data_IF_914212954128
#
_entry.id   IF_914212954128
#
_cell.length_a   1.000
_cell.length_b   1.000
_cell.length_c   1.000
_cell.angle_alpha   90.00
_cell.angle_beta   90.00
_cell.angle_gamma   90.00
#
_symmetry.space_group_name_H-M   'P 1'
#
loop_
_entity.id
_entity.type
_entity.pdbx_description
1 polymer ?
#
# COMPACT_ATOMS: atom_id res chain seq x y z
N UNK A 1 5.52 -7.10 -17.72
CA UNK A 1 7.28 -7.59 -17.02
C UNK A 1 7.27 -7.43 -15.69
N UNK A 2 7.02 -5.86 -15.18
CA UNK A 2 6.77 -5.18 -13.79
C UNK A 2 5.92 -6.30 -13.03
N UNK A 3 5.22 -6.53 -13.87
CA UNK A 3 3.79 -7.07 -12.71
C UNK A 3 4.03 -8.80 -12.43
N UNK A 4 5.09 -9.44 -14.03
CA UNK A 4 5.71 -10.86 -13.93
C UNK A 4 6.52 -10.56 -12.83
N UNK A 5 7.46 -9.93 -12.68
CA UNK A 5 8.77 -10.07 -11.65
C UNK A 5 7.95 -9.83 -10.59
N UNK A 6 6.94 -8.76 -10.05
CA UNK A 6 6.42 -8.81 -8.98
C UNK A 6 5.40 -10.01 -8.63
N UNK A 7 4.60 -10.61 -9.87
CA UNK A 7 4.30 -12.01 -9.45
C UNK A 7 4.98 -13.02 -9.62
N UNK A 8 5.77 -13.10 -9.75
CA UNK A 8 6.83 -14.65 -9.77
C UNK A 8 7.05 -14.72 -8.07
N UNK A 9 7.17 -13.69 -7.57
CA UNK A 9 6.74 -14.41 -5.93
C UNK A 9 5.43 -14.21 -5.52
N UNK A 10 4.86 -14.21 -6.12
CA UNK A 10 3.37 -13.49 -5.67
C UNK A 10 2.21 -14.28 -6.52
N UNK A 11 1.74 -15.72 -5.69
CA UNK A 11 0.82 -16.08 -6.22
C UNK A 11 -0.53 -15.60 -6.51
N UNK A 12 -0.85 -15.52 -7.52
CA UNK A 12 -2.25 -14.70 -7.88
C UNK A 12 -3.29 -16.03 -7.63
N UNK A 13 -4.34 -15.86 -6.79
CA UNK A 13 -5.10 -16.52 -6.91
C UNK A 13 -5.85 -16.56 -7.85
N UNK A 14 -6.09 -17.41 -8.67
CA UNK A 14 -7.18 -17.36 -9.70
C UNK A 14 -8.82 -17.60 -9.39
N UNK A 15 -9.01 -17.97 -8.26
CA UNK A 15 -10.37 -18.86 -7.60
C UNK A 15 -10.76 -17.88 -6.81
N UNK A 16 -10.31 -16.49 -6.04
CA UNK A 16 -10.61 -15.83 -5.08
C UNK A 16 -11.86 -14.64 -5.69
N UNK A 17 -12.60 -14.34 -5.59
CA UNK A 17 -13.33 -13.14 -5.74
C UNK A 17 -12.70 -12.10 -6.52
N UNK A 18 -12.41 -11.57 -8.12
CA UNK A 18 -11.77 -11.10 -8.42
C UNK A 18 -11.93 -9.24 -7.85
N UNK A 19 -11.79 -8.58 -6.67
CA UNK A 19 -11.10 -7.40 -6.72
C UNK A 19 -9.77 -6.79 -7.40
N UNK A 20 -10.37 -6.57 -8.89
CA UNK A 20 -8.68 -5.74 -8.83
C UNK A 20 -9.48 -4.39 -8.95
N UNK A 21 -8.48 -3.92 -8.42
CA UNK A 21 -8.90 -2.34 -8.22
C UNK A 21 -8.56 -1.57 -9.85
N UNK A 22 -9.35 -0.99 -9.74
CA UNK A 22 -9.82 0.20 -11.09
C UNK A 22 -8.53 0.40 -11.58
N UNK A 23 -7.08 0.97 -10.76
CA UNK A 23 -6.11 0.89 -10.87
C UNK A 23 -5.22 0.67 -10.36
N UNK A 24 -3.83 0.51 -10.66
CA UNK A 24 -2.73 -0.19 -10.27
C UNK A 24 -1.75 -0.02 -8.37
N UNK A 25 -2.69 1.11 -8.02
CA UNK A 25 -2.27 2.14 -7.10
C UNK A 25 -2.46 1.69 -5.65
N UNK A 26 -3.64 0.32 -5.33
CA UNK A 26 -3.93 0.16 -4.69
C UNK A 26 -2.64 -1.65 -4.13
N UNK A 27 -2.17 -1.93 -5.30
CA UNK A 27 -0.82 -3.17 -5.22
C UNK A 27 -0.04 -2.78 -4.62
N UNK A 28 0.85 -1.59 -5.67
CA UNK A 28 2.26 -1.21 -4.82
C UNK A 28 1.87 -0.83 -3.22
N UNK A 29 0.67 0.29 -3.05
CA UNK A 29 0.67 0.14 -1.39
C UNK A 29 0.36 -0.55 -0.33
N UNK A 30 -0.52 -1.86 -1.16
CA UNK A 30 -1.01 -2.99 -0.26
C UNK A 30 0.21 -4.39 0.33
N UNK A 31 1.19 -4.18 -1.12
CA UNK A 31 2.13 -4.82 -1.26
C UNK A 31 3.48 -4.15 -0.09
N UNK A 32 3.66 -3.08 -0.30
CA UNK A 32 4.44 -2.43 0.59
C UNK A 32 4.16 -2.42 2.06
N UNK A 33 2.69 -1.89 2.47
CA UNK A 33 1.94 -2.55 3.73
C UNK A 33 2.18 -3.10 4.14
N UNK A 34 1.88 -4.90 3.50
CA UNK A 34 2.81 -6.21 3.98
C UNK A 34 3.88 -6.28 4.39
N UNK A 35 4.80 -5.75 3.52
CA UNK A 35 6.65 -5.29 3.76
C UNK A 35 6.62 -4.65 5.34
N UNK A 36 5.95 -4.02 5.63
CA UNK A 36 5.91 -2.63 6.86
C UNK A 36 5.90 -3.45 7.99
N UNK A 37 4.56 -4.68 7.32
CA UNK A 37 3.81 -5.30 8.55
C UNK A 37 4.76 -7.17 8.63
N UNK A 38 5.89 -6.89 8.22
CA UNK A 38 6.43 -8.22 7.99
C UNK A 38 5.48 -9.59 7.80
N UNK A 39 4.76 -9.43 6.83
CA UNK A 39 3.81 -10.58 6.58
C UNK A 39 4.71 -10.74 4.53
N UNK A 40 3.96 -11.99 4.50
CA UNK A 40 4.09 -12.26 3.24
C UNK A 40 3.97 -11.51 2.00
N UNK A 41 4.95 -11.01 1.24
CA UNK A 41 4.80 -10.17 0.58
C UNK A 41 3.77 -10.93 -0.45
N UNK A 42 2.74 -9.98 -0.97
CA UNK A 42 1.41 -11.20 -1.44
C UNK A 42 0.44 -10.08 -2.20
N UNK A 43 -0.49 -9.80 -2.84
CA UNK A 43 -1.20 -9.24 -3.29
C UNK A 43 -3.01 -9.73 -2.52
N UNK A 44 -2.56 -9.76 -1.25
CA UNK A 44 -3.70 -9.97 -0.46
C UNK A 44 -4.08 -8.84 0.37
N UNK A 45 -5.41 -8.82 0.70
CA UNK A 45 -5.69 -7.54 1.46
C UNK A 45 -5.08 -7.55 3.23
N UNK A 46 -5.02 -6.37 3.63
CA UNK A 46 -4.76 -6.92 5.87
C UNK A 46 -6.11 -6.69 5.84
N UNK A 47 -5.69 -7.12 7.46
CA UNK A 47 -7.01 -7.12 8.29
C UNK A 47 -7.33 -5.24 8.53
N UNK A 48 -8.40 -4.96 9.07
CA UNK A 48 -8.32 -3.53 10.40
C UNK A 48 -7.66 -3.61 10.85
N UNK A 49 -7.08 -4.21 11.71
CA UNK A 49 -6.09 -4.50 13.10
C UNK A 49 -4.81 -4.35 12.59
N UNK A 50 -4.41 -4.57 11.26
CA UNK A 50 -3.23 -4.51 10.46
C UNK A 50 -3.29 -3.39 9.98
N UNK A 51 -4.02 -2.26 9.15
CA UNK A 51 -4.54 -1.03 8.75
C UNK A 51 -3.78 -0.16 9.90
N UNK A 52 -4.49 -0.05 10.88
CA UNK A 52 -4.18 0.51 12.44
C UNK A 52 -2.94 0.24 12.52
N UNK A 53 -2.05 -0.84 12.91
CA UNK A 53 -0.79 -0.85 13.06
C UNK A 53 -0.12 -0.47 12.01
N UNK A 54 -0.48 -0.63 10.81
CA UNK A 54 0.89 0.37 9.62
C UNK A 54 0.61 1.83 9.68
N UNK A 55 -0.54 2.44 10.02
CA UNK A 55 -0.60 4.08 10.57
C UNK A 55 0.19 3.78 11.26
N UNK A 56 0.00 3.42 12.40
CA UNK A 56 0.77 3.79 13.73
C UNK A 56 1.91 3.61 14.01
N UNK A 57 2.83 2.64 12.47
CA UNK A 57 4.63 2.65 12.33
C UNK A 57 4.43 3.82 11.65
N UNK A 58 3.62 4.53 10.42
CA UNK A 58 3.87 5.18 9.39
C UNK A 58 4.09 6.70 9.98
N UNK A 59 3.50 6.98 11.28
CA UNK A 59 3.25 8.47 11.63
C UNK A 59 4.26 8.27 12.99
N UNK A 60 4.74 6.94 13.45
CA UNK A 60 5.84 7.34 14.20
C UNK A 60 7.21 8.14 14.89
N UNK A 61 6.70 9.21 15.55
CA UNK A 61 7.32 9.94 15.44
C UNK A 61 6.87 11.18 15.49
N UNK A 62 5.74 11.86 14.93
CA UNK A 62 4.92 12.62 14.51
C UNK A 62 3.59 12.71 15.33
N UNK A 63 3.77 14.32 16.25
CA UNK A 63 3.29 14.89 17.24
C UNK A 63 1.41 14.88 16.95
N UNK A 64 1.48 14.99 15.68
CA UNK A 64 0.00 15.39 15.17
C UNK A 64 -0.58 15.55 13.98
N UNK A 65 -1.79 15.57 13.16
CA UNK A 65 -1.98 15.85 12.40
C UNK A 65 -1.81 17.51 11.67
N UNK A 66 -0.99 17.32 10.74
CA UNK A 66 -0.97 16.12 9.43
C UNK A 66 -0.15 15.79 9.73
N UNK A 67 -0.21 14.62 9.22
CA UNK A 67 0.79 13.43 9.18
C UNK A 67 1.37 13.18 8.28
N UNK A 68 2.63 13.74 7.98
CA UNK A 68 3.23 13.58 6.65
C UNK A 68 4.26 12.31 6.10
N UNK A 69 3.80 11.83 7.60
CA UNK A 69 4.51 9.87 6.87
C UNK A 69 5.97 10.30 5.83
N UNK A 70 6.54 11.20 6.12
CA UNK A 70 7.38 11.72 4.87
C UNK A 70 8.76 10.86 4.85
N UNK A 71 8.92 10.72 6.34
CA UNK A 71 10.39 8.89 6.54
C UNK A 71 10.42 7.97 5.90
N UNK A 72 8.71 7.65 4.95
CA UNK A 72 8.73 6.23 4.10
C UNK A 72 8.59 6.73 2.46
N UNK A 73 8.39 7.85 2.54
CA UNK A 73 8.17 8.02 0.89
C UNK A 73 9.68 7.62 -0.13
N UNK A 74 10.41 7.51 0.47
CA UNK A 74 12.08 7.49 0.18
C UNK A 74 12.44 5.74 0.21
N UNK A 75 12.40 4.94 1.08
CA UNK A 75 12.20 3.51 1.01
C UNK A 75 11.07 3.05 0.65
N UNK A 76 9.73 3.75 0.39
CA UNK A 76 8.56 2.99 -0.79
C UNK A 76 9.28 2.76 -2.13
N UNK A 77 9.85 4.39 -3.00
CA UNK A 77 10.42 4.47 -4.12
C UNK A 77 11.25 3.98 -4.65
N UNK A 78 12.07 3.37 -3.61
CA UNK A 78 13.53 2.74 -3.63
C UNK A 78 12.95 1.13 -3.75
N UNK A 79 12.19 0.67 -2.93
CA UNK A 79 11.19 -1.29 -3.02
C UNK A 79 10.92 -0.90 -4.48
N UNK A 80 10.21 -0.54 -4.95
CA UNK A 80 9.84 -1.03 -6.37
C UNK A 80 10.87 -0.76 -7.71
N UNK A 81 11.75 0.66 -7.41
CA UNK A 81 12.59 0.86 -8.57
C UNK A 81 13.48 -0.06 -8.55
N UNK A 82 14.46 -0.66 -7.32
CA UNK A 82 15.12 -1.92 -7.21
C UNK A 82 14.70 -3.16 -7.90
N UNK A 83 13.19 -3.57 -7.99
CA UNK A 83 12.86 -4.49 -8.32
C UNK A 83 12.25 -4.22 -10.02
N UNK A 84 12.65 -3.07 -10.44
CA UNK A 84 12.67 -2.76 -11.72
C UNK A 84 13.93 -2.04 -12.68
N UNK A 85 14.61 -3.25 -12.20
CA UNK A 85 16.45 -2.89 -12.29
C UNK A 85 16.82 -3.25 -14.35
N UNK A 86 15.07 -3.76 -15.28
CA UNK A 86 15.58 -3.37 -16.32
C UNK A 86 15.34 -2.49 -16.94
N UNK A 87 14.41 -1.53 -16.66
CA UNK A 87 13.80 -0.07 -17.54
C UNK A 87 14.94 0.13 -17.46
N UNK A 88 15.38 1.17 -18.97
CA UNK A 88 16.35 1.90 -19.21
C UNK A 88 16.25 3.34 -18.24
N UNK A 89 16.77 4.35 -18.48
CA UNK A 89 17.28 5.38 -17.89
C UNK A 89 16.39 6.17 -17.41
N UNK A 90 15.33 6.68 -18.39
CA UNK A 90 14.00 7.70 -18.83
C UNK A 90 12.97 6.71 -18.29
N UNK A 91 12.70 5.47 -18.46
CA UNK A 91 11.81 4.64 -18.13
C UNK A 91 11.65 4.25 -16.40
N UNK A 92 13.45 4.59 -15.67
CA UNK A 92 12.97 4.46 -14.28
C UNK A 92 12.84 5.86 -13.83
N UNK A 93 13.28 6.73 -13.98
CA UNK A 93 13.32 8.21 -13.57
C UNK A 93 11.57 8.64 -14.14
N UNK A 94 11.23 8.01 -14.35
CA UNK A 94 9.54 8.67 -14.99
C UNK A 94 8.49 7.18 -13.69
N UNK A 95 9.28 6.18 -13.46
CA UNK A 95 8.85 5.03 -12.70
C UNK A 95 8.78 5.65 -11.37
N UNK A 96 10.32 6.58 -10.98
CA UNK A 96 10.03 7.09 -9.77
C UNK A 96 9.29 8.26 -9.36
N UNK A 97 9.06 9.15 -10.39
CA UNK A 97 8.19 10.36 -10.42
C UNK A 97 6.58 9.81 -9.84
N UNK A 98 6.31 8.72 -10.76
CA UNK A 98 4.79 8.03 -10.39
C UNK A 98 4.68 7.69 -9.57
N UNK A 99 6.08 6.85 -8.69
CA UNK A 99 6.06 6.11 -7.27
C UNK A 99 5.91 7.35 -5.98
N UNK A 100 6.88 8.50 -6.28
CA UNK A 100 6.53 9.56 -5.48
C UNK A 100 5.34 9.91 -5.67
N UNK A 101 4.68 10.35 -6.39
CA UNK A 101 3.18 11.11 -6.66
C UNK A 101 2.11 10.36 -5.66
N UNK A 102 2.64 8.75 -6.53
CA UNK A 102 1.44 8.14 -5.27
C UNK A 102 1.49 7.96 -3.66
N UNK A 103 3.17 8.30 -3.50
CA UNK A 103 2.94 8.47 -2.41
C UNK A 103 2.15 9.67 -1.09
N UNK A 104 2.67 10.51 -2.07
CA UNK A 104 1.89 11.64 -2.04
C UNK A 104 0.27 12.39 -2.37
N UNK A 105 -0.03 11.24 -3.30
CA UNK A 105 -1.90 11.11 -2.96
C UNK A 105 -2.47 10.33 -1.96
N UNK A 106 -0.97 9.22 -1.37
CA UNK A 106 -1.96 8.60 -0.33
C UNK A 106 -1.64 9.61 0.72
N UNK A 107 -0.36 10.01 1.30
CA UNK A 107 -0.14 10.56 2.82
C UNK A 107 -1.03 11.61 2.42
N UNK A 108 -1.82 12.14 1.86
CA UNK A 108 -2.51 13.58 1.21
C UNK A 108 -4.04 12.90 2.03
N UNK A 109 -4.26 11.80 1.87
CA UNK A 109 -5.83 11.02 2.22
C UNK A 109 -5.59 10.52 3.41
N UNK A 110 -4.55 10.47 4.06
CA UNK A 110 -4.56 10.12 5.28
C UNK A 110 -4.16 10.91 6.42
N UNK A 111 -3.18 11.82 6.03
CA UNK A 111 -2.69 13.19 7.06
C UNK A 111 -3.60 13.78 8.18
N UNK A 112 -5.07 13.85 7.94
CA UNK A 112 -5.87 14.62 8.55
C UNK A 112 -6.67 13.31 9.81
N UNK A 113 -6.34 12.43 9.75
CA UNK A 113 -7.40 11.34 10.47
C UNK A 113 -5.94 10.57 11.44
N UNK A 114 -6.53 10.75 12.98
CA UNK A 114 -5.99 10.79 14.21
C UNK A 114 -5.83 9.15 14.58
N UNK A 115 -7.15 8.25 14.22
CA UNK A 115 -7.21 7.33 14.94
C UNK A 115 -7.48 5.87 14.36
N UNK A 116 -7.57 6.02 13.27
CA UNK A 116 -7.06 4.90 12.16
C UNK A 116 -7.29 5.40 10.40
N UNK A 117 -6.51 4.56 9.86
CA UNK A 117 -7.11 4.76 8.37
C UNK A 117 -9.02 4.81 8.09
N UNK A 118 -9.88 5.86 7.37
CA UNK A 118 -10.86 5.63 7.07
C UNK A 118 -11.31 3.94 7.03
N UNK A 119 -12.85 3.48 7.24
CA UNK A 119 -13.27 2.45 7.31
C UNK A 119 -13.06 1.86 5.76
N UNK A 120 -12.00 0.16 5.96
CA UNK A 120 -11.89 -0.46 5.02
C UNK A 120 -12.75 -0.30 4.09
N UNK A 121 -13.52 0.03 3.87
CA UNK A 121 -14.72 -0.40 2.23
C UNK A 121 -14.73 1.42 1.75
N UNK A 122 -14.01 2.31 2.32
CA UNK A 122 -13.55 3.51 1.30
C UNK A 122 -12.12 3.33 1.53
N UNK A 123 -11.49 2.44 1.58
CA UNK A 123 -9.81 2.44 1.87
C UNK A 123 -9.34 2.41 0.23
N UNK A 124 -8.69 3.48 -0.54
CA UNK A 124 -8.45 3.48 -2.13
C UNK A 124 -7.56 3.27 -2.41
N UNK A 125 -6.19 2.94 -1.31
CA UNK A 125 -5.17 2.92 -1.50
C UNK A 125 -4.40 2.13 -0.77
N UNK A 126 -4.85 1.57 0.45
CA UNK A 126 -4.51 -0.03 0.76
C UNK A 126 -5.85 -0.74 0.63
N UNK A 127 -6.18 -2.15 0.21
CA UNK A 127 -6.84 -3.12 0.19
C UNK A 127 -6.93 -3.69 1.85
N UNK A 128 -8.02 -4.24 1.99
CA UNK A 128 -8.37 -4.16 3.86
C UNK A 128 -9.33 -4.66 3.62
N UNK A 129 -9.23 -5.64 4.36
CA UNK A 129 -10.49 -6.78 4.89
C UNK A 129 -12.20 -6.31 5.09
N UNK A 130 -13.03 -6.33 4.73
CA UNK A 130 -14.06 -5.96 4.98
C UNK A 130 -13.99 -6.52 6.68
N UNK A 131 -14.62 -5.71 7.73
CA UNK A 131 -14.83 -6.09 8.51
C UNK A 131 -16.01 -6.55 8.61
N UNK A 132 -16.17 -7.90 8.98
CA UNK A 132 -17.27 -9.06 9.26
C UNK A 132 -18.40 -8.49 10.07
N UNK A 133 -19.39 -7.70 9.82
CA UNK A 133 -20.70 -7.49 10.29
C UNK A 133 -21.20 -8.92 11.17
N UNK A 134 -20.75 -9.51 12.10
CA UNK A 134 -21.52 -10.41 12.88
C UNK A 134 -22.69 -10.15 12.99
N UNK A 135 -23.95 -10.67 12.52
CA UNK A 135 -25.28 -10.07 12.76
C UNK A 135 -25.19 -10.13 14.18
N UNK A 136 -25.45 -8.87 14.79
CA UNK A 136 -26.21 -9.11 16.30
C UNK A 136 -27.33 -10.18 16.45
N UNK A 137 -26.68 -11.16 17.10
CA UNK A 137 -27.76 -12.26 17.83
C UNK A 137 -28.27 -11.91 18.86
#
# INVERSE_FOLDING_TARGET
RLLSNLAEPYSIDPSGNSFFPETFQPIFLTIWARQMLELDTAFAPITSKQSVELFRKLRAGESGPPYSMDPYKEPFVRSFTAAASDLVAEEKEAFEEYLALLWEDFSGEYESFPDAPPDPRFSRFILVEPTSLSPAT
#
